data_IF_700700305240
#
_entry.id   IF_700700305240
#
_cell.length_a   1.000
_cell.length_b   1.000
_cell.length_c   1.000
_cell.angle_alpha   90.00
_cell.angle_beta   90.00
_cell.angle_gamma   90.00
#
_symmetry.space_group_name_H-M   'P 1'
#
loop_
_entity.id
_entity.type
_entity.pdbx_description
1 polymer ?
#
# COMPACT_ATOMS: atom_id res chain seq x y z
N UNK A 1 -13.91 -21.93 19.87
CA UNK A 1 -12.32 -22.98 20.72
C UNK A 1 -12.02 -22.45 22.03
N UNK A 2 -11.34 -23.15 22.91
CA UNK A 2 -10.97 -22.86 24.40
C UNK A 2 -9.95 -22.15 23.98
N UNK A 3 -9.84 -21.78 25.71
CA UNK A 3 -8.70 -20.37 25.89
C UNK A 3 -6.96 -21.13 25.54
N UNK A 4 -6.61 -22.24 25.71
CA UNK A 4 -5.50 -22.97 25.66
C UNK A 4 -5.34 -23.17 23.74
N UNK A 5 -6.90 -23.72 23.36
CA UNK A 5 -6.22 -23.91 22.05
C UNK A 5 -6.00 -22.85 21.09
N UNK A 6 -7.49 -21.60 21.46
CA UNK A 6 -6.95 -20.01 20.78
C UNK A 6 -5.45 -19.89 21.20
N UNK A 7 -4.55 -19.91 22.30
CA UNK A 7 -3.10 -19.74 22.43
C UNK A 7 -2.57 -19.85 21.68
N UNK A 8 -2.95 -21.84 21.79
CA UNK A 8 -1.74 -22.60 20.66
C UNK A 8 -1.92 -22.43 19.21
N UNK A 9 -3.31 -21.94 18.45
CA UNK A 9 -3.41 -20.89 17.33
C UNK A 9 -2.84 -19.94 16.57
N UNK A 10 -2.22 -19.20 18.07
CA UNK A 10 -1.85 -17.82 17.99
C UNK A 10 -0.62 -18.27 17.86
N UNK A 11 0.31 -18.74 18.83
CA UNK A 11 1.47 -19.11 19.07
C UNK A 11 1.82 -19.61 17.87
N UNK A 12 1.23 -20.86 17.17
CA UNK A 12 1.64 -21.47 15.99
C UNK A 12 1.55 -20.45 14.27
N UNK A 13 0.54 -19.34 13.83
CA UNK A 13 0.80 -18.60 13.51
C UNK A 13 1.13 -17.14 13.45
N UNK A 14 1.12 -16.68 14.74
CA UNK A 14 1.94 -15.28 14.91
C UNK A 14 3.37 -15.46 15.89
N UNK A 15 4.13 -16.23 15.62
CA UNK A 15 5.04 -16.87 16.81
C UNK A 15 6.44 -15.70 16.93
N UNK A 16 6.23 -14.92 18.12
CA UNK A 16 7.15 -14.18 18.83
C UNK A 16 7.05 -12.57 18.41
N UNK A 17 7.22 -11.99 19.39
CA UNK A 17 7.47 -10.71 19.53
C UNK A 17 8.78 -10.52 17.94
N UNK A 18 8.38 -9.84 17.10
CA UNK A 18 9.31 -9.17 16.23
C UNK A 18 9.75 -7.86 15.38
N UNK A 19 10.15 -7.64 14.44
CA UNK A 19 9.81 -6.29 13.66
C UNK A 19 8.44 -6.62 12.57
N UNK A 20 7.37 -7.75 12.41
CA UNK A 20 6.70 -8.15 11.95
C UNK A 20 5.33 -8.71 12.83
N UNK A 21 5.41 -9.03 14.05
CA UNK A 21 4.61 -9.27 15.15
C UNK A 21 4.51 -8.43 16.34
N UNK A 22 3.39 -8.11 16.49
CA UNK A 22 3.84 -7.49 18.09
C UNK A 22 2.50 -7.82 19.09
N UNK A 23 2.64 -8.33 20.34
CA UNK A 23 1.75 -8.72 21.16
C UNK A 23 1.38 -7.67 22.18
N UNK A 24 -0.04 -7.33 22.68
CA UNK A 24 -0.28 -6.39 23.61
C UNK A 24 -1.43 -6.66 24.43
N UNK A 25 -1.19 -6.42 25.64
CA UNK A 25 -2.61 -6.36 26.55
C UNK A 25 -3.62 -5.51 26.10
N UNK A 26 -3.68 -4.18 25.69
CA UNK A 26 -4.55 -3.57 25.91
C UNK A 26 -5.69 -3.72 26.03
N UNK A 27 -5.74 -3.93 27.43
CA UNK A 27 -7.38 -4.38 27.86
C UNK A 27 -8.56 -3.76 27.67
N UNK A 28 -7.87 -2.26 27.38
CA UNK A 28 -9.22 -1.27 27.63
C UNK A 28 -8.49 -0.66 26.44
N UNK A 29 -9.81 -1.11 24.94
CA UNK A 29 -9.93 -0.91 23.76
C UNK A 29 -10.37 0.57 23.83
N UNK A 30 -10.70 1.73 24.26
CA UNK A 30 -10.83 2.85 24.19
C UNK A 30 -9.24 3.94 24.36
N UNK A 31 -8.63 3.28 25.53
CA UNK A 31 -7.45 3.90 25.58
C UNK A 31 -6.64 3.30 24.56
N UNK A 32 -6.84 2.14 24.41
CA UNK A 32 -5.91 1.56 23.06
C UNK A 32 -5.89 2.27 21.66
N UNK A 33 -6.92 2.54 21.38
CA UNK A 33 -7.97 3.62 20.02
C UNK A 33 -7.57 5.27 20.37
N UNK A 34 -7.46 5.74 21.71
CA UNK A 34 -7.39 6.87 21.70
C UNK A 34 -5.76 7.25 22.81
N UNK A 35 -5.10 6.51 22.82
CA UNK A 35 -4.03 6.58 23.45
C UNK A 35 -2.94 7.68 22.89
N UNK A 36 -1.91 7.78 23.95
CA UNK A 36 -1.40 9.26 23.49
C UNK A 36 0.12 8.76 22.09
N UNK A 37 0.15 9.27 21.59
CA UNK A 37 1.26 9.14 20.67
C UNK A 37 2.67 7.91 21.21
N UNK A 38 2.76 6.83 20.26
CA UNK A 38 3.85 6.31 21.10
C UNK A 38 3.44 5.35 21.41
N UNK A 39 2.32 5.19 22.26
CA UNK A 39 1.64 3.88 22.77
C UNK A 39 0.23 3.21 22.34
N UNK A 40 -0.17 3.80 21.58
CA UNK A 40 -1.85 3.34 21.52
C UNK A 40 -1.08 2.46 20.31
N UNK A 41 -2.71 1.63 19.72
CA UNK A 41 -2.63 0.98 18.70
C UNK A 41 -2.46 1.53 17.40
N UNK A 42 -2.89 2.84 16.76
CA UNK A 42 -2.52 4.10 16.08
C UNK A 42 -1.26 3.90 15.50
N UNK A 43 -0.19 3.98 16.98
CA UNK A 43 1.14 4.19 16.16
C UNK A 43 1.69 2.85 16.31
N UNK A 44 1.23 1.59 16.88
CA UNK A 44 1.91 0.46 16.43
C UNK A 44 1.39 0.27 14.84
N UNK A 45 0.10 0.57 14.35
CA UNK A 45 -0.24 0.02 12.62
C UNK A 45 0.75 0.51 12.00
N UNK A 46 1.38 2.25 12.30
CA UNK A 46 2.13 3.09 11.62
C UNK A 46 3.67 2.45 11.39
N UNK A 47 3.65 2.24 12.79
CA UNK A 47 5.18 1.72 12.81
C UNK A 47 5.40 0.11 11.72
N UNK A 48 4.27 -1.23 12.06
CA UNK A 48 4.24 -1.92 11.53
C UNK A 48 4.41 -1.78 10.01
N UNK A 49 3.05 -1.52 9.41
CA UNK A 49 3.42 -0.76 8.56
C UNK A 49 4.34 -0.19 7.90
N UNK A 50 5.15 0.71 8.11
CA UNK A 50 6.62 1.51 7.61
C UNK A 50 7.43 0.25 7.95
N UNK A 51 8.13 -0.82 8.34
CA UNK A 51 8.79 -1.56 8.49
C UNK A 51 8.06 -2.73 7.20
N UNK A 52 7.77 -3.87 7.43
CA UNK A 52 7.53 -4.69 6.16
C UNK A 52 5.63 -5.44 5.93
N UNK A 53 5.00 -4.54 7.05
CA UNK A 53 3.77 -5.22 7.33
C UNK A 53 4.05 -6.09 8.65
N UNK A 54 2.55 -6.60 9.19
CA UNK A 54 2.73 -7.62 9.75
C UNK A 54 1.65 -7.80 11.06
N UNK A 55 1.37 -8.09 11.90
CA UNK A 55 0.82 -8.45 13.18
C UNK A 55 0.73 -7.59 14.29
N UNK A 56 -0.28 -6.90 14.42
CA UNK A 56 -0.55 -6.54 15.89
C UNK A 56 -1.66 -7.71 16.69
N UNK A 57 -1.14 -8.50 17.91
CA UNK A 57 -2.30 -9.40 18.77
C UNK A 57 -2.63 -8.72 20.06
N UNK A 58 -3.82 -8.12 20.40
CA UNK A 58 -4.80 -7.97 21.19
C UNK A 58 -5.23 -8.24 22.09
N UNK A 59 -5.15 -8.18 23.62
CA UNK A 59 -5.98 -8.69 24.22
C UNK A 59 -5.45 -10.05 24.94
N UNK A 60 -3.64 -9.92 24.75
CA UNK A 60 -3.16 -10.87 25.06
C UNK A 60 -2.13 -10.22 26.33
N UNK A 61 -0.94 -11.16 27.01
CA UNK A 61 -0.06 -10.78 28.23
C UNK A 61 1.77 -10.57 27.41
N UNK A 62 1.89 -9.74 27.04
CA UNK A 62 3.19 -9.26 26.84
C UNK A 62 4.26 -10.84 26.90
N UNK A 63 4.54 -10.87 28.21
CA UNK A 63 5.55 -11.64 28.60
C UNK A 63 5.18 -12.75 28.46
N UNK A 64 3.99 -13.60 28.90
CA UNK A 64 3.35 -14.76 28.43
C UNK A 64 2.63 -15.66 27.53
N UNK A 65 2.19 -14.58 26.99
CA UNK A 65 1.73 -14.63 25.60
C UNK A 65 -0.37 -15.47 26.19
N UNK A 66 -0.33 -14.96 27.48
CA UNK A 66 -1.84 -15.33 27.79
C UNK A 66 -2.54 -14.80 27.56
N UNK A 67 -3.95 -15.57 27.15
CA UNK A 67 -5.47 -14.87 26.59
C UNK A 67 -5.50 -14.31 28.46
N UNK A 68 -5.87 -12.85 27.74
CA UNK A 68 -6.11 -11.72 29.11
C UNK A 68 -7.87 -11.07 28.47
N UNK A 69 -7.93 -11.19 27.31
CA UNK A 69 -8.83 -10.37 26.98
C UNK A 69 -8.86 -9.25 27.07
N UNK A 70 -9.90 -8.90 25.42
CA UNK A 70 -10.12 -7.20 25.58
C UNK A 70 -11.29 -6.89 26.62
N UNK A 71 -11.41 -5.86 27.25
CA UNK A 71 -12.35 -5.22 27.85
C UNK A 71 -12.74 -4.11 27.43
N UNK A 72 -13.88 -3.62 27.57
CA UNK A 72 -14.70 -2.71 27.44
C UNK A 72 -15.57 -2.70 25.91
N UNK A 73 -15.64 -3.04 25.34
CA UNK A 73 -16.14 -3.31 24.09
C UNK A 73 -17.66 -2.23 23.86
N UNK A 74 -18.46 -2.08 24.51
CA UNK A 74 -19.04 -0.96 24.32
C UNK A 74 -19.52 -0.41 23.11
N UNK A 75 -20.54 -1.26 22.31
CA UNK A 75 -20.99 -1.30 20.77
C UNK A 75 -19.41 -0.70 20.25
N UNK A 76 -18.70 -1.48 20.34
CA UNK A 76 -17.56 -1.27 19.41
C UNK A 76 -17.61 -2.37 18.45
N UNK A 77 -17.87 -2.50 17.13
CA UNK A 77 -17.63 -3.49 16.39
C UNK A 77 -16.20 -3.74 15.89
N UNK A 78 -15.68 -4.64 15.03
CA UNK A 78 -14.63 -4.68 14.25
C UNK A 78 -14.70 -3.43 13.38
N UNK A 79 -16.21 -3.57 12.56
CA UNK A 79 -16.01 -2.59 11.78
C UNK A 79 -15.76 -1.65 11.61
N UNK A 80 -16.80 -0.62 12.94
CA UNK A 80 -16.37 0.80 13.47
C UNK A 80 -14.91 0.65 13.77
N UNK A 81 -14.10 -0.42 14.42
CA UNK A 81 -12.82 -0.08 15.04
C UNK A 81 -11.92 0.25 13.78
N UNK A 82 -12.12 -0.87 12.76
CA UNK A 82 -11.30 -1.06 11.12
C UNK A 82 -11.29 0.66 10.92
N UNK A 83 -12.83 1.32 10.68
CA UNK A 83 -12.98 2.48 10.24
C UNK A 83 -12.25 3.45 10.73
N UNK A 84 -12.16 3.62 12.32
CA UNK A 84 -11.65 4.22 13.45
C UNK A 84 -10.44 4.84 12.93
N UNK A 85 -9.56 3.11 13.02
CA UNK A 85 -8.27 3.03 12.81
C UNK A 85 -7.69 3.64 11.21
N UNK A 86 -8.16 3.37 10.37
CA UNK A 86 -7.75 4.00 8.77
C UNK A 86 -7.82 5.70 8.89
N UNK A 87 -9.23 6.33 9.46
CA UNK A 87 -9.21 7.60 9.72
C UNK A 87 -7.91 8.12 10.30
N UNK A 88 -6.92 7.59 11.33
CA UNK A 88 -6.30 8.17 11.83
C UNK A 88 -5.03 7.51 12.12
N UNK A 89 -4.84 6.78 10.37
CA UNK A 89 -3.89 6.21 9.63
C UNK A 89 -3.22 6.65 8.46
N UNK A 90 -3.42 8.28 8.08
CA UNK A 90 -2.91 8.11 7.00
C UNK A 90 -2.16 7.34 6.08
N UNK A 91 -2.58 6.79 4.79
CA UNK A 91 -1.73 6.27 3.84
C UNK A 91 -2.10 4.97 4.47
N UNK A 92 -2.88 4.29 5.34
CA UNK A 92 -2.80 2.79 5.17
C UNK A 92 -3.53 2.25 4.34
N UNK A 93 -3.44 1.40 3.78
CA UNK A 93 -4.05 0.37 3.02
C UNK A 93 -5.19 0.31 3.32
N UNK A 94 -6.59 0.51 2.55
CA UNK A 94 -7.87 0.51 3.84
C UNK A 94 -8.51 -1.30 2.96
N UNK A 95 -7.91 -1.37 1.80
CA UNK A 95 -7.90 -2.58 1.01
C UNK A 95 -7.90 -3.80 1.80
N UNK A 96 -6.16 -3.99 1.64
CA UNK A 96 -5.25 -4.83 2.67
C UNK A 96 -5.55 -4.72 4.06
N UNK A 97 -5.86 -3.85 4.96
CA UNK A 97 -6.15 -3.97 6.29
C UNK A 97 -7.23 -4.44 6.81
N UNK A 98 -6.92 -5.58 7.71
CA UNK A 98 -7.85 -6.60 8.26
C UNK A 98 -8.07 -6.27 9.78
N UNK A 99 -9.13 -6.50 10.21
CA UNK A 99 -9.25 -7.05 11.77
C UNK A 99 -9.83 -8.02 12.17
N UNK A 100 -9.63 -9.51 12.43
CA UNK A 100 -9.92 -11.02 12.86
C UNK A 100 -9.51 -10.87 14.33
N UNK A 101 -11.67 -11.24 14.91
CA UNK A 101 -10.94 -11.53 15.94
C UNK A 101 -12.03 -12.52 16.35
N UNK A 102 -11.24 -13.06 17.37
CA UNK A 102 -10.92 -14.67 18.04
C UNK A 102 -11.90 -14.47 19.39
N UNK A 103 -13.33 -15.21 19.80
CA UNK A 103 -13.50 -15.22 21.02
C UNK A 103 -13.88 -16.59 21.78
N UNK A 104 -12.86 -16.90 22.84
CA UNK A 104 -13.51 -18.36 23.39
C UNK A 104 -14.16 -18.80 24.00
N UNK A 105 -14.71 -19.82 23.71
CA UNK A 105 -16.21 -20.84 24.12
C UNK A 105 -16.10 -20.49 25.42
N UNK A 106 -15.50 -21.08 26.59
CA UNK A 106 -14.76 -21.23 28.12
C UNK A 106 -14.76 -20.14 28.78
N UNK A 107 -14.30 -18.78 28.61
CA UNK A 107 -14.13 -17.80 29.59
C UNK A 107 -14.71 -16.66 28.83
N UNK A 108 -14.90 -16.56 27.47
CA UNK A 108 -15.85 -16.13 26.77
C UNK A 108 -14.96 -14.33 26.40
N UNK A 109 -13.36 -14.76 27.00
CA UNK A 109 -11.88 -13.90 26.05
C UNK A 109 -12.27 -13.66 24.68
N UNK A 110 -11.80 -11.93 24.63
CA UNK A 110 -11.73 -11.83 23.02
C UNK A 110 -10.31 -10.88 23.28
N UNK A 111 -9.70 -11.97 21.80
CA UNK A 111 -8.73 -11.30 21.08
C UNK A 111 -8.72 -10.56 19.67
N UNK A 112 -8.08 -9.79 19.34
CA UNK A 112 -8.17 -9.15 18.02
C UNK A 112 -7.07 -9.70 17.66
N UNK A 113 -6.73 -9.78 16.00
CA UNK A 113 -5.34 -9.77 15.33
C UNK A 113 -5.79 -8.75 14.15
N UNK A 114 -4.76 -7.70 14.29
CA UNK A 114 -4.83 -6.71 12.92
C UNK A 114 -3.92 -7.48 11.87
N UNK A 115 -3.87 -7.64 10.74
CA UNK A 115 -3.26 -7.70 9.86
C UNK A 115 -2.97 -6.53 9.11
N UNK A 116 -1.63 -6.20 9.49
CA UNK A 116 -1.19 -4.55 8.82
C UNK A 116 -0.53 -5.23 7.48
N UNK A 117 -0.70 -3.99 6.57
CA UNK A 117 0.00 -4.20 5.34
C UNK A 117 0.97 -3.69 5.21
N UNK A 118 1.73 -3.82 4.70
CA UNK A 118 3.16 -2.91 4.28
C UNK A 118 2.97 -1.39 3.81
N UNK A 119 3.39 -0.86 4.04
CA UNK A 119 3.24 0.80 3.46
C UNK A 119 3.20 0.46 1.68
N UNK A 120 2.33 1.46 1.26
CA UNK A 120 2.36 1.57 -0.83
C UNK A 120 3.62 2.31 -0.37
N UNK A 121 4.73 2.17 -1.67
CA UNK A 121 5.81 2.51 -2.36
C UNK A 121 6.12 3.88 -2.32
N UNK A 122 6.74 4.43 -1.76
CA UNK A 122 6.68 5.69 -1.54
C UNK A 122 6.32 6.83 -0.50
N UNK A 123 4.80 6.07 0.23
CA UNK A 123 4.31 6.52 1.02
C UNK A 123 3.98 6.11 2.25
N UNK A 124 4.64 6.47 3.07
CA UNK A 124 4.89 6.24 4.38
C UNK A 124 3.49 6.44 5.08
N UNK A 125 3.01 5.57 6.29
CA UNK A 125 2.24 5.60 7.14
C UNK A 125 2.31 6.48 7.92
N UNK A 126 1.15 7.37 8.17
CA UNK A 126 1.13 8.47 9.22
C UNK A 126 0.54 7.85 10.26
N UNK A 127 0.70 8.30 11.94
CA UNK A 127 -0.38 8.27 12.64
C UNK A 127 0.44 9.36 13.87
N UNK A 128 -0.43 10.24 14.43
CA UNK A 128 -1.28 11.39 15.17
C UNK A 128 0.22 12.51 14.14
N UNK A 129 0.07 12.84 13.11
CA UNK A 129 0.62 13.71 12.03
C UNK A 129 2.39 13.29 12.25
N UNK A 130 3.27 11.82 12.77
CA UNK A 130 4.04 11.28 12.57
C UNK A 130 3.68 9.88 12.00
N UNK A 131 5.37 10.11 11.73
CA UNK A 131 5.79 8.32 11.06
C UNK A 131 6.31 7.98 12.05
N UNK A 132 5.62 6.60 11.93
CA UNK A 132 6.68 5.78 13.67
C UNK A 132 7.49 4.49 12.58
N UNK A 133 8.43 4.02 13.49
CA UNK A 133 8.80 2.59 13.02
C UNK A 133 9.61 1.89 14.76
N UNK A 134 9.34 0.78 14.11
CA UNK A 134 10.39 -0.44 15.61
C UNK A 134 12.02 -0.15 14.77
N UNK A 135 12.06 -0.10 16.64
CA UNK A 135 13.76 -0.24 16.38
C UNK A 135 13.77 -1.55 17.79
N UNK A 136 14.52 -2.73 17.66
CA UNK A 136 14.16 -3.73 18.36
C UNK A 136 12.71 -3.62 19.03
N UNK A 137 12.81 -3.95 20.27
CA UNK A 137 10.70 -3.86 21.15
C UNK A 137 10.90 -2.52 21.17
N UNK A 138 10.96 -1.45 20.62
CA UNK A 138 10.66 -0.04 20.87
C UNK A 138 10.00 0.62 20.08
N UNK A 139 8.59 1.03 20.33
CA UNK A 139 8.38 1.87 19.30
C UNK A 139 8.74 3.48 19.37
N UNK A 140 9.54 4.12 18.16
CA UNK A 140 9.75 5.09 17.95
C UNK A 140 9.41 6.25 17.09
N UNK A 141 9.73 7.30 17.20
CA UNK A 141 9.34 7.98 16.17
C UNK A 141 9.91 7.69 14.47
N UNK A 142 9.91 7.88 13.48
CA UNK A 142 10.26 7.37 12.00
C UNK A 142 12.26 8.14 12.30
N UNK A 143 12.65 7.44 12.21
CA UNK A 143 14.25 7.86 11.73
C UNK A 143 13.99 8.68 10.09
N UNK A 144 14.76 9.72 9.70
CA UNK A 144 15.26 10.45 8.97
C UNK A 144 15.30 9.18 7.64
N UNK A 145 16.54 8.31 7.64
CA UNK A 145 16.84 7.45 6.58
C UNK A 145 15.90 6.11 6.41
N UNK A 146 14.82 6.01 7.03
CA UNK A 146 14.30 5.23 7.05
C UNK A 146 13.07 5.90 6.09
N UNK A 147 12.53 7.38 6.66
CA UNK A 147 11.60 8.04 5.81
C UNK A 147 12.10 8.25 4.26
N UNK A 148 13.70 8.65 4.56
CA UNK A 148 14.22 8.60 2.81
C UNK A 148 14.04 7.23 1.99
N UNK A 149 14.02 6.14 2.67
CA UNK A 149 14.38 4.39 2.29
C UNK A 149 12.65 4.35 1.38
N UNK A 150 12.22 4.48 2.45
CA UNK A 150 10.27 4.58 1.72
C UNK A 150 9.80 5.26 1.12
N UNK A 151 10.67 6.98 0.74
CA UNK A 151 10.54 7.51 0.15
C UNK A 151 10.98 7.66 -1.70
N UNK A 152 12.09 6.93 -1.25
CA UNK A 152 13.21 6.03 -2.76
C UNK A 152 12.76 4.79 -3.40
N UNK A 153 12.25 4.08 -2.77
CA UNK A 153 11.21 3.19 -2.68
C UNK A 153 11.22 2.97 -4.35
N UNK A 154 11.60 1.77 -5.52
CA UNK A 154 11.06 1.89 -6.82
C UNK A 154 9.71 1.49 -6.72
N UNK A 155 8.70 2.46 -7.24
CA UNK A 155 7.49 2.06 -7.92
C UNK A 155 7.78 0.77 -8.42
N UNK A 156 7.21 -0.11 -7.91
CA UNK A 156 6.80 -1.78 -8.06
C UNK A 156 6.29 -1.92 -9.64
N UNK A 157 7.33 -2.92 -10.26
CA UNK A 157 7.11 -2.80 -11.85
C UNK A 157 5.96 -3.18 -12.36
N UNK A 158 4.96 -2.83 -10.90
CA UNK A 158 3.44 -3.17 -11.42
C UNK A 158 2.97 -1.40 -11.68
N UNK A 159 3.85 -0.49 -12.11
CA UNK A 159 2.96 0.19 -12.69
C UNK A 159 2.26 0.24 -13.50
N UNK A 160 0.67 0.24 -13.06
CA UNK A 160 -0.47 0.36 -13.79
C UNK A 160 -0.24 0.68 -15.66
N UNK A 161 0.68 1.87 -15.62
CA UNK A 161 0.70 2.70 -16.98
C UNK A 161 1.65 2.32 -17.98
N UNK A 162 2.48 1.38 -16.98
CA UNK A 162 3.86 1.13 -18.29
C UNK A 162 3.57 -0.63 -18.55
N UNK A 163 2.09 -1.07 -17.55
CA UNK A 163 2.26 -2.80 -18.13
C UNK A 163 1.91 -2.82 -19.52
N UNK A 164 2.44 -3.45 -20.13
CA UNK A 164 2.31 -4.01 -21.39
C UNK A 164 1.39 -4.88 -21.82
N UNK A 165 -0.16 -4.80 -22.57
CA UNK A 165 -1.33 -4.92 -23.09
C UNK A 165 -0.89 -6.19 -23.71
N UNK A 166 -1.25 -7.38 -23.72
CA UNK A 166 -1.34 -8.82 -24.11
C UNK A 166 -2.41 -8.80 -25.52
N UNK A 167 -1.60 -8.74 -26.43
CA UNK A 167 -2.32 -9.02 -27.61
C UNK A 167 -2.79 -7.68 -28.30
N UNK A 168 -2.43 -6.22 -28.04
CA UNK A 168 -2.23 -5.02 -28.23
C UNK A 168 -1.15 -4.85 -29.22
N UNK A 169 -0.98 -4.32 -29.87
CA UNK A 169 0.06 -3.71 -31.36
C UNK A 169 0.10 -2.36 -31.70
N UNK A 170 1.06 -1.81 -32.62
CA UNK A 170 0.96 -0.33 -33.50
C UNK A 170 -0.33 -0.35 -33.96
N UNK A 171 -0.82 -1.05 -34.40
CA UNK A 171 -2.16 -0.94 -35.41
C UNK A 171 -2.94 -0.71 -34.62
N UNK A 172 -3.32 -0.88 -33.19
CA UNK A 172 -4.52 -0.28 -32.55
C UNK A 172 -3.96 1.01 -32.25
N UNK A 173 -3.16 2.18 -32.33
CA UNK A 173 -2.32 3.13 -32.18
C UNK A 173 -2.79 3.87 -33.65
N UNK A 174 -3.26 5.26 -32.95
CA UNK A 174 -3.64 6.71 -33.86
C UNK A 174 -2.95 7.50 -34.63
N UNK A 175 -2.63 6.94 -35.89
CA UNK A 175 -1.18 7.55 -36.43
C UNK A 175 -1.23 8.97 -36.48
N UNK A 176 -2.88 9.79 -36.21
CA UNK A 176 -2.96 11.29 -36.03
C UNK A 176 -2.22 12.15 -34.63
N UNK A 177 -2.86 10.80 -33.64
CA UNK A 177 -2.31 11.35 -32.63
C UNK A 177 -0.62 10.77 -32.11
N UNK A 178 -0.29 10.26 -33.14
CA UNK A 178 1.31 9.67 -32.98
C UNK A 178 2.10 11.06 -33.75
N UNK A 179 1.43 11.45 -34.63
CA UNK A 179 2.33 12.83 -34.88
C UNK A 179 2.37 13.42 -34.87
N UNK A 180 0.96 13.93 -33.63
CA UNK A 180 0.42 15.62 -32.73
C UNK A 180 2.26 14.89 -31.66
N UNK A 181 1.87 13.25 -31.07
CA UNK A 181 2.68 13.80 -29.97
C UNK A 181 4.09 13.47 -30.08
N UNK A 182 5.05 13.20 -31.17
CA UNK A 182 6.28 13.24 -32.25
C UNK A 182 6.51 14.88 -31.95
N UNK A 183 5.34 15.37 -33.08
CA UNK A 183 6.18 17.25 -32.66
C UNK A 183 5.77 18.06 -31.38
N UNK A 184 4.86 17.70 -30.26
CA UNK A 184 5.28 17.86 -29.05
C UNK A 184 6.43 17.72 -28.65
N UNK A 185 6.60 15.97 -28.47
CA UNK A 185 8.26 15.43 -28.02
C UNK A 185 9.75 16.25 -28.54
N UNK A 186 9.16 16.49 -30.53
CA UNK A 186 10.76 17.39 -30.76
C UNK A 186 10.71 19.09 -30.06
N UNK A 187 9.58 19.42 -30.03
CA UNK A 187 8.97 20.70 -29.23
C UNK A 187 9.95 21.00 -27.63
N UNK A 188 9.36 19.92 -27.42
CA UNK A 188 10.04 20.01 -26.10
C UNK A 188 11.56 19.47 -25.56
N UNK A 189 12.18 18.56 -26.75
CA UNK A 189 13.36 18.11 -26.42
C UNK A 189 14.08 18.95 -27.65
N UNK A 190 13.74 19.85 -28.03
CA UNK A 190 14.49 21.06 -29.22
C UNK A 190 16.04 21.59 -28.37
N UNK A 191 16.03 21.24 -27.56
CA UNK A 191 17.83 21.40 -26.67
C UNK A 191 18.37 20.27 -27.15
N UNK A 192 17.78 18.67 -26.62
CA UNK A 192 18.70 18.07 -26.60
C UNK A 192 19.57 16.96 -27.58
N UNK A 193 20.61 16.57 -27.33
CA UNK A 193 21.77 16.55 -28.03
C UNK A 193 21.11 15.69 -29.56
N UNK A 194 19.87 14.37 -29.17
CA UNK A 194 19.71 13.78 -30.03
C UNK A 194 17.96 15.02 -30.97
N UNK A 195 18.06 15.76 -31.04
CA UNK A 195 17.14 16.68 -31.28
C UNK A 195 16.83 16.15 -33.12
N UNK A 196 18.03 16.19 -33.67
CA UNK A 196 18.09 16.48 -35.44
C UNK A 196 17.72 14.70 -35.63
N UNK A 197 17.65 13.84 -34.98
CA UNK A 197 17.31 12.98 -35.22
C UNK A 197 16.20 12.20 -34.68
N UNK A 198 15.03 12.91 -33.87
CA UNK A 198 13.87 12.85 -33.80
C UNK A 198 12.95 12.42 -35.06
N UNK A 199 12.86 13.52 -36.45
CA UNK A 199 12.21 13.32 -37.63
C UNK A 199 12.79 11.95 -38.52
N UNK A 200 13.93 11.56 -38.19
CA UNK A 200 14.29 10.37 -38.67
C UNK A 200 14.13 8.87 -37.84
N UNK A 201 13.30 9.13 -36.74
CA UNK A 201 13.18 7.77 -36.25
C UNK A 201 11.77 7.34 -36.67
N UNK A 202 11.85 5.90 -37.37
CA UNK A 202 10.21 5.18 -37.29
C UNK A 202 9.77 5.27 -36.05
N UNK A 203 8.49 4.95 -36.39
CA UNK A 203 7.27 4.92 -35.29
C UNK A 203 7.57 4.18 -33.86
N UNK A 204 8.14 3.02 -34.31
CA UNK A 204 8.05 1.78 -33.27
C UNK A 204 9.69 2.89 -32.34
N UNK A 205 11.00 2.97 -32.30
CA UNK A 205 11.73 3.59 -32.04
C UNK A 205 11.72 4.81 -31.61
N UNK A 206 11.01 5.82 -32.26
CA UNK A 206 9.75 6.93 -31.47
C UNK A 206 8.86 7.06 -30.20
N UNK A 207 8.14 5.89 -30.10
CA UNK A 207 7.53 5.63 -28.91
C UNK A 207 8.33 5.08 -28.21
N UNK A 208 9.40 3.95 -28.50
CA UNK A 208 10.41 3.15 -27.45
C UNK A 208 11.53 4.58 -26.32
N UNK A 209 11.47 5.75 -27.32
CA UNK A 209 12.54 6.30 -27.32
C UNK A 209 11.36 7.43 -25.97
N UNK A 210 10.27 7.55 -26.52
CA UNK A 210 8.88 8.61 -25.60
C UNK A 210 9.09 7.80 -24.46
N UNK A 211 9.22 6.27 -24.39
CA UNK A 211 8.79 5.71 -23.06
C UNK A 211 7.44 5.60 -23.01
N UNK A 212 6.83 5.38 -24.37
CA UNK A 212 5.26 5.14 -24.38
C UNK A 212 5.11 3.56 -24.71
N UNK A 213 6.01 3.02 -25.72
CA UNK A 213 6.52 1.44 -25.96
C UNK A 213 7.46 1.17 -24.16
N UNK A 214 7.11 0.00 -24.45
CA UNK A 214 8.51 -0.88 -24.19
C UNK A 214 9.04 -2.19 -24.10
N UNK A 215 10.32 -2.26 -25.29
CA UNK A 215 10.89 -3.24 -26.06
C UNK A 215 10.02 -3.07 -27.15
N UNK A 216 9.29 -2.25 -27.55
CA UNK A 216 8.00 -2.61 -28.64
C UNK A 216 6.96 -3.05 -28.49
N UNK A 217 6.76 -3.48 -26.46
CA UNK A 217 5.24 -3.92 -26.56
C UNK A 217 4.18 -2.41 -26.30
N UNK A 218 3.11 -2.84 -26.56
CA UNK A 218 2.27 -1.58 -26.49
C UNK A 218 2.11 -1.26 -24.92
N UNK A 219 2.43 -0.68 -23.73
CA UNK A 219 1.61 -0.43 -22.58
C UNK A 219 0.08 0.20 -22.98
N UNK A 220 -0.60 0.31 -21.61
CA UNK A 220 -1.66 1.19 -21.13
C UNK A 220 -1.47 2.09 -21.09
N UNK A 221 -0.46 3.13 -20.96
CA UNK A 221 -0.11 4.53 -21.41
C UNK A 221 -0.23 4.76 -23.04
N UNK A 222 0.12 3.48 -23.65
CA UNK A 222 0.20 3.77 -25.26
C UNK A 222 -1.63 4.07 -25.61
N UNK A 223 -2.06 2.88 -25.16
CA UNK A 223 -3.31 3.14 -25.51
C UNK A 223 -4.09 4.16 -24.57
N UNK A 224 -3.98 4.49 -23.87
CA UNK A 224 -4.47 5.61 -23.46
C UNK A 224 -4.33 7.25 -24.28
N UNK A 225 -2.83 7.35 -24.50
CA UNK A 225 -3.17 8.64 -25.11
C UNK A 225 -2.89 8.67 -26.41
N UNK A 226 -2.53 7.70 -27.50
CA UNK A 226 -2.56 7.49 -28.49
C UNK A 226 -3.34 6.37 -29.24
N UNK A 227 -4.36 5.36 -28.61
CA UNK A 227 -5.33 4.29 -28.78
C UNK A 227 -6.26 5.13 -30.27
N UNK A 228 -6.76 3.57 -30.90
CA UNK A 228 -7.71 4.45 -31.22
C UNK A 228 -8.94 4.19 -30.58
N UNK A 229 -10.37 4.50 -30.94
CA UNK A 229 -11.37 4.24 -30.34
C UNK A 229 -11.60 2.83 -29.97
N UNK A 230 -11.41 1.70 -30.97
CA UNK A 230 -11.86 0.25 -30.85
C UNK A 230 -10.89 -0.52 -29.90
N UNK A 231 -9.69 0.18 -30.01
CA UNK A 231 -8.97 -0.26 -28.52
C UNK A 231 -9.13 -0.59 -27.58
N UNK A 232 -10.32 0.53 -27.20
CA UNK A 232 -10.14 0.57 -25.58
C UNK A 232 -10.81 -0.52 -24.95
N UNK A 233 -11.21 -1.71 -25.93
CA UNK A 233 -11.71 -3.07 -25.37
C UNK A 233 -10.26 -3.80 -24.43
N UNK A 234 -9.19 -3.10 -24.62
CA UNK A 234 -8.16 -3.77 -24.23
C UNK A 234 -8.24 -3.09 -22.41
N UNK A 235 -8.75 -2.27 -22.15
CA UNK A 235 -8.58 -1.26 -20.93
C UNK A 235 -9.76 -2.04 -20.34
N UNK A 236 -9.80 -2.95 -19.48
CA UNK A 236 -10.67 -3.38 -17.90
C UNK A 236 -12.00 -1.84 -17.46
N UNK A 237 -11.83 -1.16 -17.80
CA UNK A 237 -12.10 0.28 -17.53
C UNK A 237 -11.83 1.39 -18.36
N UNK A 238 -13.12 2.42 -18.36
CA UNK A 238 -13.22 3.37 -19.42
C UNK A 238 -12.03 4.27 -18.35
N UNK A 239 -10.75 4.78 -18.57
CA UNK A 239 -9.61 5.20 -18.27
C UNK A 239 -9.93 6.86 -18.94
N UNK A 240 -10.60 7.54 -17.86
CA UNK A 240 -10.60 9.42 -17.86
C UNK A 240 -9.69 9.90 -17.68
N UNK A 241 -8.84 10.54 -18.20
CA UNK A 241 -8.09 11.53 -17.96
C UNK A 241 -8.83 13.16 -17.88
N UNK A 242 -8.64 13.89 -16.43
CA UNK A 242 -9.37 14.65 -16.11
C UNK A 242 -8.02 15.72 -15.88
N UNK A 243 -8.35 16.82 -16.63
CA UNK A 243 -7.39 17.98 -16.07
C UNK A 243 -7.88 19.15 -15.59
N UNK A 244 -7.57 19.33 -13.98
CA UNK A 244 -8.19 20.41 -13.27
C UNK A 244 -7.17 21.74 -13.66
N UNK A 245 -7.87 22.74 -14.25
CA UNK A 245 -7.58 24.42 -14.24
C UNK A 245 -6.95 24.94 -12.92
#
# INVERSE_FOLDING_TARGET
MNEKDLQQYLLGHFPKENAACEWKEFKNLRHALTGGAGSDVISYLSAIANMEGGHLVIGVEDATLRIVGIQDFNNQTVDNVRQRLLERCRALDSEAFRVEPFTTDDTGATVWVFHIPKHRPRMPVYAHDKAWQRLDDSLVEMRQERLEAILHEPLDASDWSAQIVEGATLDDLDAAAIAVAREKFAEKHHRAPFAAEIAGWDVATFLDKAKITIQGGVTRTALLLLGKPEASHFLPALAQITWKL
#
